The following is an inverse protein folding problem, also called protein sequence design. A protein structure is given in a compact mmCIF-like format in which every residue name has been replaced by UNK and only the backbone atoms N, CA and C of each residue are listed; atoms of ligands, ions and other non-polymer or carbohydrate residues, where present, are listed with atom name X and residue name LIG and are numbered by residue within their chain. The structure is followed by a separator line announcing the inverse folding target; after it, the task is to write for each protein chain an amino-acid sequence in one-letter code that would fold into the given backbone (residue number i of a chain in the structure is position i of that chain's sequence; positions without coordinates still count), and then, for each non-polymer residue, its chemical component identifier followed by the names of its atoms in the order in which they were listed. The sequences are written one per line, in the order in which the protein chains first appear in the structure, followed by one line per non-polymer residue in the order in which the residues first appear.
data_IF_679743411042
#
_entry.id   IF_679743411042
#
_cell.length_a   1.000
_cell.length_b   1.000
_cell.length_c   1.000
_cell.angle_alpha   90.00
_cell.angle_beta   90.00
_cell.angle_gamma   90.00
#
_symmetry.space_group_name_H-M   'P 1'
#
loop_
_entity.id
_entity.type
_entity.pdbx_description
1 polymer ?
#
# COMPACT_ATOMS: atom_id res chain seq x y z
N UNK A 1 -11.33 21.84 13.94
CA UNK A 1 -10.76 20.27 12.82
C UNK A 1 -12.04 20.04 12.59
N UNK A 2 -11.98 20.02 11.04
CA UNK A 2 -12.51 19.58 9.98
C UNK A 2 -12.49 18.18 9.74
N UNK A 3 -13.17 17.56 9.90
CA UNK A 3 -13.15 16.23 10.09
C UNK A 3 -13.53 15.53 8.11
N UNK A 4 -12.58 15.29 7.63
CA UNK A 4 -12.18 15.12 6.41
C UNK A 4 -13.18 13.68 6.16
N UNK A 5 -14.22 13.65 5.85
CA UNK A 5 -14.94 12.85 5.78
C UNK A 5 -15.40 12.34 4.31
N UNK A 6 -15.11 13.42 3.44
CA UNK A 6 -15.73 13.33 2.16
C UNK A 6 -14.66 13.88 0.91
N UNK A 7 -13.99 12.73 0.68
CA UNK A 7 -12.79 12.51 -0.43
C UNK A 7 -13.07 11.80 -1.76
N UNK A 8 -13.17 12.18 -3.11
CA UNK A 8 -13.17 10.88 -3.48
C UNK A 8 -11.91 11.70 -4.64
N UNK A 9 -11.42 10.21 -5.74
CA UNK A 9 -10.84 10.73 -6.82
C UNK A 9 -11.38 11.54 -7.88
N UNK A 10 -12.54 11.97 -7.86
CA UNK A 10 -13.61 12.57 -9.23
C UNK A 10 -13.09 14.44 -9.24
N UNK A 11 -13.78 14.58 -10.11
CA UNK A 11 -13.60 16.35 -10.63
C UNK A 11 -13.76 17.31 -9.27
N UNK A 12 -14.79 17.03 -8.37
CA UNK A 12 -14.96 18.54 -7.38
C UNK A 12 -13.84 18.07 -5.87
N UNK A 13 -13.32 17.36 -5.48
CA UNK A 13 -12.87 16.86 -4.69
C UNK A 13 -11.20 16.40 -4.77
N UNK A 14 -10.31 17.11 -5.80
CA UNK A 14 -8.96 16.16 -6.54
C UNK A 14 -8.18 16.09 -5.18
N UNK A 15 -7.00 14.93 -5.22
CA UNK A 15 -5.89 14.83 -4.61
C UNK A 15 -5.12 16.10 -4.35
N UNK A 16 -4.89 16.92 -5.37
CA UNK A 16 -3.77 17.93 -5.07
C UNK A 16 -4.30 18.80 -4.05
N UNK A 17 -5.65 19.09 -3.90
CA UNK A 17 -6.35 19.54 -2.59
C UNK A 17 -6.25 19.17 -0.83
N UNK A 18 -5.29 18.36 -0.77
CA UNK A 18 -5.71 17.03 0.53
C UNK A 18 -4.12 17.25 1.63
N UNK A 19 -3.73 18.28 1.01
CA UNK A 19 -2.34 18.73 1.84
C UNK A 19 -1.72 19.51 1.57
N UNK A 20 -2.27 20.75 1.15
CA UNK A 20 -1.75 22.11 0.77
C UNK A 20 -0.62 22.27 1.91
N UNK A 21 -0.54 22.19 2.70
CA UNK A 21 -0.02 23.35 3.74
C UNK A 21 1.35 22.11 4.43
N UNK A 22 1.55 20.78 4.03
CA UNK A 22 2.27 19.69 4.17
C UNK A 22 2.99 19.55 3.18
N UNK A 23 4.50 19.12 3.78
CA UNK A 23 6.07 19.32 3.09
C UNK A 23 6.60 17.87 3.13
N UNK A 24 5.91 16.62 3.50
CA UNK A 24 6.25 15.28 3.68
C UNK A 24 5.36 14.17 2.98
N UNK A 25 5.05 14.70 2.14
CA UNK A 25 3.62 13.90 1.37
C UNK A 25 4.57 12.94 0.46
N UNK A 26 2.88 11.92 0.66
CA UNK A 26 3.46 10.66 -0.42
C UNK A 26 2.30 10.49 -1.26
N UNK A 27 2.54 9.66 -2.40
CA UNK A 27 3.24 9.00 -2.90
C UNK A 27 4.51 10.34 -3.56
N UNK A 28 5.78 9.79 -3.87
CA UNK A 28 6.82 10.47 -4.72
C UNK A 28 7.45 9.80 -5.63
N UNK A 29 7.62 10.53 -6.64
CA UNK A 29 8.80 9.73 -7.73
C UNK A 29 10.39 9.28 -6.93
N UNK A 30 10.67 8.39 -7.58
CA UNK A 30 11.72 7.61 -6.91
C UNK A 30 12.96 8.12 -8.16
N UNK A 31 13.63 9.22 -7.81
CA UNK A 31 14.97 9.50 -8.58
C UNK A 31 15.75 8.79 -8.53
N UNK A 32 16.47 7.82 -8.82
CA UNK A 32 17.24 6.75 -8.97
C UNK A 32 18.58 7.72 -9.08
N UNK A 33 19.07 8.37 -9.97
CA UNK A 33 19.95 9.25 -9.97
C UNK A 33 20.44 10.21 -8.59
N UNK A 34 19.71 10.71 -7.73
CA UNK A 34 19.90 10.98 -6.16
C UNK A 34 19.34 10.56 -5.14
N UNK A 35 19.67 9.25 -5.10
CA UNK A 35 19.53 8.18 -3.85
C UNK A 35 21.08 8.79 -3.14
N UNK A 36 20.43 8.10 -1.67
CA UNK A 36 21.46 8.21 -0.88
C UNK A 36 21.93 6.81 -0.80
N UNK A 37 22.78 6.55 0.01
CA UNK A 37 23.77 4.74 0.19
C UNK A 37 22.45 4.98 1.86
N UNK A 38 21.56 3.47 1.91
CA UNK A 38 21.38 3.63 3.15
C UNK A 38 22.26 2.68 4.29
N UNK A 39 22.27 2.43 5.65
CA UNK A 39 22.76 1.44 6.17
C UNK A 39 22.46 0.03 6.21
N UNK A 40 22.96 -1.07 6.18
CA UNK A 40 22.60 -2.06 6.65
C UNK A 40 21.24 -2.47 7.04
N UNK A 41 20.26 -2.47 6.83
CA UNK A 41 18.79 -2.16 7.52
C UNK A 41 18.09 -3.45 7.60
N UNK A 42 18.12 -4.61 7.68
CA UNK A 42 17.45 -5.90 7.44
C UNK A 42 15.98 -6.10 7.47
N UNK A 43 15.42 -6.65 6.82
CA UNK A 43 14.05 -6.51 7.01
C UNK A 43 13.33 -8.32 7.16
N UNK A 44 13.35 -8.46 8.36
CA UNK A 44 12.75 -9.73 8.70
C UNK A 44 11.19 -10.05 8.48
N UNK A 45 10.46 -10.48 7.57
CA UNK A 45 9.36 -10.80 7.96
C UNK A 45 9.02 -11.96 8.57
N UNK A 46 8.06 -11.94 9.38
CA UNK A 46 7.17 -13.12 10.28
C UNK A 46 5.84 -12.92 9.88
N UNK A 47 5.97 -13.15 8.43
CA UNK A 47 4.40 -13.22 8.11
C UNK A 47 3.78 -14.71 8.15
N UNK A 48 2.02 -14.79 8.75
CA UNK A 48 1.97 -16.42 9.00
C UNK A 48 0.12 -15.95 8.27
N UNK A 49 -0.13 -16.81 7.50
CA UNK A 49 -1.96 -17.26 6.89
C UNK A 49 -2.70 -17.10 8.23
N UNK A 50 -3.62 -16.25 7.86
CA UNK A 50 -4.35 -16.12 8.47
C UNK A 50 -6.45 -16.11 8.28
N UNK A 51 -7.61 -16.12 8.54
CA UNK A 51 -8.34 -15.80 8.03
C UNK A 51 -8.59 -14.46 8.37
N UNK A 52 -9.26 -13.54 6.72
CA UNK A 52 -9.07 -12.19 6.81
C UNK A 52 -10.85 -12.02 6.52
N UNK A 53 -10.92 -10.54 6.05
CA UNK A 53 -11.69 -10.21 5.55
C UNK A 53 -11.61 -8.79 4.99
N UNK A 54 -12.02 -8.72 3.74
CA UNK A 54 -12.28 -7.63 2.48
C UNK A 54 -12.69 -6.11 3.35
N UNK A 55 -12.63 -5.27 3.21
CA UNK A 55 -12.99 -4.09 3.39
C UNK A 55 -12.95 -3.23 2.50
N UNK A 56 -14.05 -2.46 1.82
CA UNK A 56 -14.01 -2.09 0.64
C UNK A 56 -14.75 -0.51 1.02
N UNK A 57 -13.57 0.31 1.14
CA UNK A 57 -13.81 1.47 1.79
C UNK A 57 -13.84 2.87 0.49
N UNK A 58 -14.33 2.49 -0.74
CA UNK A 58 -13.99 3.61 -1.82
C UNK A 58 -13.14 4.61 -1.33
N UNK A 59 -11.83 4.45 -2.33
CA UNK A 59 -11.61 4.31 -3.17
C UNK A 59 -10.36 2.75 -2.72
N UNK A 60 -10.72 2.34 -1.43
CA UNK A 60 -9.23 1.46 -1.16
C UNK A 60 -9.89 0.09 -1.14
N UNK A 61 -9.65 -0.88 -1.34
CA UNK A 61 -9.75 -2.17 -1.03
C UNK A 61 -8.95 -2.83 -0.42
N UNK A 62 -9.14 -3.12 1.22
CA UNK A 62 -8.37 -3.31 2.18
C UNK A 62 -8.39 -4.98 3.01
N UNK A 63 -7.28 -5.92 2.57
CA UNK A 63 -7.26 -6.77 3.45
C UNK A 63 -7.18 -6.64 5.22
N UNK A 64 -7.38 -7.04 5.93
CA UNK A 64 -7.11 -7.27 7.61
C UNK A 64 -7.56 -8.84 7.68
N UNK A 65 -6.68 -9.10 9.11
CA UNK A 65 -6.72 -10.34 9.38
C UNK A 65 -8.68 -10.15 10.21
N UNK A 66 -8.91 -10.95 10.18
CA UNK A 66 -10.30 -11.54 11.57
C UNK A 66 -9.43 -11.29 13.01
N UNK A 67 -8.25 -11.51 12.96
CA UNK A 67 -7.44 -11.20 14.37
C UNK A 67 -6.61 -10.45 14.44
N UNK A 68 -6.42 -9.30 15.27
CA UNK A 68 -5.22 -8.63 15.36
C UNK A 68 -4.26 -9.37 15.40
N UNK A 69 -2.94 -8.83 14.56
CA UNK A 69 -1.70 -9.46 14.83
C UNK A 69 -1.60 -11.08 14.07
N UNK A 70 -2.83 -11.64 13.74
CA UNK A 70 -2.92 -12.94 13.55
C UNK A 70 -1.48 -13.03 12.14
N UNK A 71 -1.50 -11.92 11.36
CA UNK A 71 -0.84 -12.15 10.26
C UNK A 71 1.11 -11.80 10.54
N UNK A 72 0.73 -12.03 12.14
CA UNK A 72 2.92 -11.61 12.23
C UNK A 72 2.91 -9.98 11.99
N UNK A 73 4.66 -9.62 11.69
CA UNK A 73 5.13 -8.95 12.14
C UNK A 73 5.91 -8.75 10.86
N UNK A 74 6.67 -7.47 11.21
CA UNK A 74 8.24 -7.43 10.25
C UNK A 74 8.92 -6.74 11.48
N UNK A 75 10.26 -7.51 11.16
CA UNK A 75 11.45 -6.81 12.09
C UNK A 75 12.25 -5.92 11.22
N UNK A 76 12.40 -4.31 11.94
CA UNK A 76 13.33 -3.72 10.97
C UNK A 76 14.35 -3.19 11.82
N UNK A 77 15.55 -3.32 11.85
CA UNK A 77 16.67 -3.09 13.04
C UNK A 77 16.26 -3.50 14.43
N UNK A 78 15.83 -4.85 14.49
CA UNK A 78 15.32 -5.48 15.96
C UNK A 78 14.07 -4.85 16.53
N UNK A 79 13.39 -3.58 16.00
CA UNK A 79 12.10 -3.15 16.42
C UNK A 79 10.97 -3.91 15.48
N UNK A 80 10.22 -4.40 16.48
CA UNK A 80 9.22 -5.17 15.74
C UNK A 80 7.74 -4.21 15.24
N UNK A 81 7.50 -4.34 13.69
CA UNK A 81 5.84 -3.57 13.60
C UNK A 81 4.73 -4.77 13.02
N UNK A 82 3.74 -4.86 13.59
CA UNK A 82 2.64 -5.94 13.30
C UNK A 82 2.03 -5.11 12.46
N UNK A 83 1.50 -6.38 11.34
CA UNK A 83 1.08 -5.78 10.12
C UNK A 83 -0.43 -6.03 10.56
N UNK A 84 -0.92 -4.78 10.01
CA UNK A 84 -2.31 -4.02 10.23
C UNK A 84 -3.24 -4.41 9.07
N UNK A 85 -2.71 -4.05 8.15
CA UNK A 85 -3.49 -4.46 6.40
C UNK A 85 -2.87 -4.21 5.33
N UNK A 86 -3.60 -5.12 4.22
CA UNK A 86 -2.78 -5.25 2.97
C UNK A 86 -3.60 -4.59 2.26
N UNK A 87 -3.35 -3.45 1.16
CA UNK A 87 -4.49 -2.47 0.13
C UNK A 87 -3.29 -2.59 -1.14
N UNK A 88 -3.77 -2.48 -2.23
CA UNK A 88 -3.62 -2.10 -3.69
C UNK A 88 -4.01 -0.94 -4.13
N UNK A 89 -3.36 -0.62 -4.67
CA UNK A 89 -3.86 0.69 -6.00
C UNK A 89 -3.39 -0.13 -7.61
N UNK A 90 -4.23 0.74 -7.95
CA UNK A 90 -4.43 0.38 -9.67
C UNK A 90 -4.34 1.58 -10.54
N UNK A 91 -3.69 2.28 -11.20
CA UNK A 91 -2.14 1.88 -11.14
C UNK A 91 -1.78 2.64 -10.41
N UNK A 92 -0.20 2.16 -10.08
CA UNK A 92 0.88 2.21 -8.92
C UNK A 92 0.60 3.59 -8.05
N UNK A 93 0.85 3.86 -7.04
CA UNK A 93 1.41 5.25 -6.30
C UNK A 93 2.51 6.12 -7.10
N UNK A 94 3.54 5.42 -6.14
CA UNK A 94 4.90 6.17 -6.61
C UNK A 94 5.21 5.54 -7.91
N UNK A 95 6.36 6.39 -8.48
CA UNK A 95 6.61 5.95 -9.73
C UNK A 95 8.10 6.06 -9.27
N UNK A 96 9.31 5.61 -10.00
CA UNK A 96 10.17 5.17 -10.78
C UNK A 96 10.97 5.97 -11.69
N UNK A 97 11.93 6.93 -11.52
CA UNK A 97 12.08 8.41 -13.22
C UNK A 97 11.26 8.46 -13.79
N UNK A 98 9.89 8.96 -12.98
CA UNK A 98 8.68 9.44 -13.75
C UNK A 98 8.15 8.22 -14.37
N UNK A 99 8.41 6.76 -14.23
CA UNK A 99 7.35 5.85 -14.41
C UNK A 99 6.69 5.53 -13.76
N UNK A 100 5.51 5.55 -14.34
CA UNK A 100 4.25 4.19 -12.68
C UNK A 100 4.22 2.67 -13.51
N UNK A 101 3.86 2.27 -12.39
CA UNK A 101 3.85 0.45 -12.80
C UNK A 101 2.42 0.45 -12.50
N UNK A 102 2.11 -0.52 -13.55
CA UNK A 102 0.51 -0.86 -13.67
C UNK A 102 -0.54 -1.20 -11.81
N UNK A 103 0.06 -1.44 -11.06
CA UNK A 103 0.24 -1.78 -9.57
C UNK A 103 0.75 -1.16 -8.29
N UNK A 104 0.81 -1.11 -7.28
CA UNK A 104 1.65 -0.96 -6.24
C UNK A 104 0.46 -1.60 -4.91
N UNK A 105 0.98 -2.63 -4.29
CA UNK A 105 0.72 -3.11 -3.16
C UNK A 105 1.59 -2.38 -1.94
N UNK A 106 0.47 -2.14 -0.84
CA UNK A 106 1.00 -1.35 0.73
C UNK A 106 0.68 -2.48 1.89
N UNK A 107 1.62 -2.62 2.50
CA UNK A 107 1.96 -3.77 3.61
C UNK A 107 1.55 -2.52 4.87
N UNK A 108 0.42 -2.21 5.60
CA UNK A 108 1.24 -1.07 6.50
C UNK A 108 0.62 -1.77 7.84
N UNK A 109 1.60 -1.48 8.67
CA UNK A 109 2.10 -1.84 9.99
C UNK A 109 2.20 -1.14 10.90
N UNK A 110 1.98 -0.92 12.04
CA UNK A 110 2.21 -0.56 13.69
C UNK A 110 3.12 -1.06 14.33
N UNK A 111 4.09 0.31 15.23
CA UNK A 111 4.89 -0.68 16.03
C UNK A 111 4.29 -1.37 17.18
N UNK A 112 5.04 -2.39 17.59
CA UNK A 112 4.32 -3.10 18.63
C UNK A 112 5.17 -2.32 20.03
N UNK A 113 3.89 -2.11 20.97
CA UNK A 113 4.17 -1.74 22.20
C UNK A 113 3.53 -0.13 22.07
N UNK A 114 3.41 0.73 21.03
CA UNK A 114 2.61 1.71 21.12
C UNK A 114 1.11 1.80 21.09
N UNK A 115 0.15 2.22 21.76
CA UNK A 115 -0.87 2.10 21.62
C UNK A 115 -1.87 4.01 21.87
N UNK A 116 -0.43 4.83 21.12
CA UNK A 116 -1.45 6.39 20.48
C UNK A 116 -2.30 5.77 19.77
N UNK A 117 -3.24 6.79 19.96
CA UNK A 117 -4.10 6.88 18.40
C UNK A 117 -3.44 7.22 17.25
N UNK A 118 -2.67 7.57 17.22
CA UNK A 118 -1.78 8.06 15.79
C UNK A 118 -0.50 7.97 15.56
N UNK A 119 0.01 6.51 16.19
CA UNK A 119 1.14 6.01 15.92
C UNK A 119 1.96 6.01 14.71
N UNK A 120 3.48 6.25 14.62
CA UNK A 120 4.28 6.26 13.54
C UNK A 120 3.54 4.97 12.48
N UNK A 121 3.45 4.64 11.65
CA UNK A 121 3.74 3.80 10.69
C UNK A 121 4.73 3.17 10.38
N UNK A 122 4.93 2.08 9.22
CA UNK A 122 5.95 1.34 8.67
C UNK A 122 5.12 0.97 7.50
N UNK A 123 4.90 1.52 6.57
CA UNK A 123 4.24 0.41 5.25
C UNK A 123 5.56 0.22 4.39
N UNK A 124 5.37 -0.91 3.68
CA UNK A 124 6.51 -1.89 2.59
C UNK A 124 5.32 -1.44 1.62
N UNK A 125 6.21 -0.96 0.40
CA UNK A 125 5.16 -1.21 -1.01
C UNK A 125 6.06 -1.61 -1.83
N UNK A 126 4.80 -2.73 -2.40
CA UNK A 126 5.31 -3.62 -3.88
C UNK A 126 4.98 -3.53 -5.00
N UNK A 127 6.12 -3.07 -5.52
CA UNK A 127 5.39 -2.76 -6.98
C UNK A 127 4.98 -4.48 -7.79
N UNK A 128 3.96 -3.70 -8.76
CA UNK A 128 3.56 -4.34 -9.52
C UNK A 128 3.87 -4.85 -10.75
N UNK A 129 4.39 -5.87 -11.76
CA UNK A 129 4.20 -5.58 -12.98
C UNK A 129 4.23 -7.00 -13.60
N UNK A 130 3.57 -6.80 -15.31
CA UNK A 130 2.84 -7.50 -15.61
C UNK A 130 4.13 -9.14 -16.16
N UNK A 131 3.29 -10.09 -15.98
CA UNK A 131 4.52 -11.40 -16.42
C UNK A 131 2.85 -12.19 -17.11
N UNK A 132 3.16 -12.93 -17.97
CA UNK A 132 2.27 -14.30 -17.97
C UNK A 132 2.27 -15.43 -17.43
N UNK A 133 1.67 -16.54 -17.21
CA UNK A 133 1.84 -17.58 -16.36
C UNK A 133 2.01 -16.94 -15.05
N UNK A 134 2.12 -15.88 -14.45
CA UNK A 134 2.39 -15.25 -13.20
C UNK A 134 1.36 -15.26 -11.98
N UNK A 135 1.34 -14.64 -11.12
CA UNK A 135 0.47 -14.49 -10.16
C UNK A 135 -1.13 -13.62 -10.36
N UNK A 136 -2.22 -14.19 -10.03
CA UNK A 136 -3.08 -13.41 -9.95
C UNK A 136 -3.47 -12.89 -8.61
N UNK A 137 -3.52 -11.97 -8.62
CA UNK A 137 -3.91 -10.88 -7.11
C UNK A 137 -4.67 -11.66 -6.33
N UNK A 138 -4.62 -12.06 -5.09
CA UNK A 138 -5.81 -12.89 -4.44
C UNK A 138 -7.33 -11.56 -4.62
N UNK A 139 -6.88 -10.25 -4.31
CA UNK A 139 -8.22 -9.30 -4.32
C UNK A 139 -9.19 -9.52 -5.57
N UNK A 140 -8.86 -9.66 -7.07
CA UNK A 140 -9.02 -10.38 -8.01
C UNK A 140 -10.38 -11.34 -7.64
N UNK A 141 -9.76 -12.04 -6.70
CA UNK A 141 -10.54 -13.40 -6.86
C UNK A 141 -11.47 -13.19 -5.71
N UNK A 142 -11.42 -12.23 -4.88
CA UNK A 142 -12.45 -11.95 -3.75
C UNK A 142 -13.41 -10.92 -4.06
N UNK A 143 -13.08 -9.98 -4.96
CA UNK A 143 -14.27 -9.39 -6.11
C UNK A 143 -14.83 -10.18 -6.38
N UNK A 144 -14.45 -11.26 -7.54
CA UNK A 144 -15.37 -11.91 -8.13
C UNK A 144 -16.32 -12.78 -7.79
N UNK A 145 -15.77 -13.27 -6.06
CA UNK A 145 -16.86 -14.24 -5.31
C UNK A 145 -17.64 -14.00 -4.25
N UNK A 146 -17.10 -12.67 -3.98
CA UNK A 146 -17.90 -12.03 -2.88
C UNK A 146 -18.71 -11.14 -2.83
N UNK A 147 -18.73 -10.13 -4.24
CA UNK A 147 -19.39 -9.33 -4.74
C UNK A 147 -20.39 -9.25 -5.86
N UNK A 148 -21.38 -9.30 -5.62
CA UNK A 148 -22.13 -9.26 -6.76
C UNK A 148 -22.66 -7.60 -6.76
N UNK A 149 -21.83 -7.37 -7.97
CA UNK A 149 -21.97 -6.21 -8.89
C UNK A 149 -23.62 -5.33 -7.61
N UNK A 150 -23.35 -4.93 -6.78
CA UNK A 150 -24.42 -3.94 -6.14
C UNK A 150 -23.55 -2.86 -5.17
N UNK A 151 -22.26 -3.22 -4.94
CA UNK A 151 -21.57 -1.47 -4.32
C UNK A 151 -21.94 -0.07 -5.13
N UNK A 152 -22.43 0.44 -4.58
CA UNK A 152 -22.80 1.73 -5.02
C UNK A 152 -22.61 3.13 -4.51
N UNK A 153 -21.93 2.59 -3.17
CA UNK A 153 -21.16 3.74 -1.85
C UNK A 153 -21.21 3.29 -0.55
N UNK A 154 -20.80 3.60 0.62
CA UNK A 154 -20.65 3.01 1.42
C UNK A 154 -19.16 2.69 2.34
N UNK A 155 -19.26 1.42 3.04
CA UNK A 155 -18.46 1.07 3.97
C UNK A 155 -18.94 -0.79 3.90
N UNK A 156 -18.24 -1.70 2.91
CA UNK A 156 -18.12 -3.10 2.66
C UNK A 156 -17.41 -3.95 3.31
N UNK A 157 -17.82 -4.83 4.62
CA UNK A 157 -17.19 -5.68 5.02
C UNK A 157 -17.19 -7.09 4.57
N UNK A 158 -16.59 -7.72 3.40
CA UNK A 158 -16.86 -9.40 2.83
C UNK A 158 -15.66 -10.07 3.20
N UNK A 159 -16.28 -11.70 4.27
CA UNK A 159 -15.32 -12.18 4.47
C UNK A 159 -14.90 -13.68 3.48
N UNK A 160 -14.30 -13.50 2.74
CA UNK A 160 -13.87 -14.52 1.81
C UNK A 160 -14.13 -16.01 1.46
N UNK A 161 -14.05 -16.59 3.15
CA UNK A 161 -13.99 -17.55 3.56
C UNK A 161 -12.96 -18.75 3.62
N UNK A 162 -12.07 -17.95 2.97
CA UNK A 162 -10.82 -18.62 3.43
C UNK A 162 -9.55 -17.74 3.34
N UNK A 163 -8.69 -18.23 4.56
CA UNK A 163 -7.65 -17.68 4.89
C UNK A 163 -6.52 -16.92 3.28
N UNK A 164 -5.79 -16.49 4.16
CA UNK A 164 -4.62 -15.25 2.80
C UNK A 164 -2.81 -15.42 3.85
N UNK A 165 -2.44 -15.56 2.97
CA UNK A 165 -0.88 -15.20 3.41
C UNK A 165 -0.30 -14.23 2.93
N UNK A 166 0.48 -13.32 3.37
CA UNK A 166 0.65 -11.89 2.55
C UNK A 166 2.35 -12.27 2.31
N UNK A 167 2.69 -13.26 2.08
CA UNK A 167 4.17 -13.68 1.63
C UNK A 167 3.72 -14.27 0.12
N UNK A 168 2.15 -14.56 -0.25
CA UNK A 168 2.02 -14.66 -1.82
C UNK A 168 2.31 -13.74 -2.66
N UNK A 169 1.95 -12.56 -1.83
CA UNK A 169 2.26 -11.27 -3.02
C UNK A 169 3.73 -10.13 -2.45
N UNK A 170 4.25 -10.64 -1.58
CA UNK A 170 6.14 -10.18 -1.21
C UNK A 170 6.67 -10.41 -2.66
N UNK A 171 7.93 -10.06 -3.54
CA UNK A 171 8.77 -10.29 -4.28
C UNK A 171 9.44 -11.38 -3.80
N UNK A 172 9.70 -12.15 -4.89
CA UNK A 172 10.97 -13.00 -4.37
C UNK A 172 12.20 -13.09 -3.78
N UNK A 173 12.68 -11.98 -3.99
CA UNK A 173 13.75 -11.08 -3.84
C UNK A 173 13.17 -9.46 -2.79
N UNK A 174 13.23 -9.46 -1.49
CA UNK A 174 12.72 -8.31 -0.83
C UNK A 174 13.85 -7.69 -0.03
N UNK A 175 15.11 -7.69 -0.39
CA UNK A 175 16.24 -7.44 0.37
C UNK A 175 16.70 -5.81 0.22
N UNK A 176 16.45 -5.37 -1.34
CA UNK A 176 16.82 -4.25 -2.11
C UNK A 176 15.63 -3.31 -1.76
N UNK A 177 15.72 -2.28 -1.45
CA UNK A 177 14.73 -1.07 -1.10
C UNK A 177 14.72 0.60 -1.05
N UNK A 178 13.79 1.11 -1.23
CA UNK A 178 14.11 2.86 -1.39
C UNK A 178 13.17 2.96 -0.04
N UNK A 179 13.77 3.95 1.07
CA UNK A 179 13.61 4.23 2.07
C UNK A 179 13.40 5.34 2.07
N UNK A 180 12.05 6.39 2.60
CA UNK A 180 11.71 7.77 2.72
C UNK A 180 10.60 7.90 4.10
N UNK A 181 10.82 9.18 4.70
CA UNK A 181 9.75 9.55 5.49
C UNK A 181 8.53 10.04 4.41
N UNK A 182 7.41 10.13 5.02
CA UNK A 182 6.18 10.61 4.08
C UNK A 182 4.94 9.97 4.78
N UNK A 183 4.05 10.17 4.35
CA UNK A 183 2.58 10.14 4.57
C UNK A 183 1.80 9.14 4.02
N UNK A 184 0.69 9.29 4.57
CA UNK A 184 -0.78 8.65 4.22
C UNK A 184 -0.52 9.25 2.74
N UNK A 185 -1.75 7.88 1.85
CA UNK A 185 -1.71 8.52 0.95
C UNK A 185 -3.05 8.73 0.40
N UNK A 186 -3.64 8.79 1.22
CA UNK A 186 -5.17 8.82 1.40
C UNK A 186 -5.49 10.36 2.73
N UNK A 187 -6.52 11.02 2.73
CA UNK A 187 -7.20 11.40 3.60
C UNK A 187 -6.82 10.91 4.98
N UNK A 188 -6.53 10.97 6.74
CA UNK A 188 -6.15 12.87 6.13
C UNK A 188 -4.85 13.20 6.01
N UNK A 189 -4.28 12.61 4.81
CA UNK A 189 -2.77 12.59 4.71
C UNK A 189 -1.69 13.01 6.01
N UNK A 190 -1.86 11.78 6.92
CA UNK A 190 -0.95 12.27 7.84
C UNK A 190 0.88 12.13 7.65
N UNK A 191 1.77 13.05 8.01
CA UNK A 191 3.18 12.51 7.75
C UNK A 191 4.01 12.07 8.77
N UNK A 192 3.11 10.67 8.96
CA UNK A 192 3.71 9.65 10.15
C UNK A 192 4.19 8.43 10.02
N UNK A 193 4.43 8.13 8.40
CA UNK A 193 4.70 7.34 7.48
C UNK A 193 5.99 7.16 7.34
N UNK A 194 7.00 5.82 7.42
CA UNK A 194 8.29 5.75 6.87
C UNK A 194 7.79 4.50 5.57
N UNK A 195 8.30 4.94 4.57
CA UNK A 195 7.77 3.65 2.95
C UNK A 195 8.93 3.59 3.42
N UNK A 196 9.28 2.00 2.90
CA UNK A 196 10.21 1.05 2.73
C UNK A 196 9.81 0.32 1.44
N UNK A 197 10.19 1.19 0.15
CA UNK A 197 9.42 0.30 -1.41
C UNK A 197 10.52 -0.53 -1.70
N UNK A 198 9.56 -1.71 -1.90
CA UNK A 198 10.96 -2.98 -2.39
C UNK A 198 11.06 -2.43 -4.15
N UNK A 199 12.44 -2.97 -4.43
CA UNK A 199 13.08 -2.46 -5.69
C UNK A 199 12.82 -3.76 -6.43
N UNK A 200 12.31 -4.98 -6.47
CA UNK A 200 11.83 -5.99 -7.04
C UNK A 200 10.40 -6.46 -6.93
N UNK A 201 9.81 -6.07 -8.22
CA UNK A 201 8.17 -5.93 -8.23
C UNK A 201 7.81 -7.31 -7.65
N UNK A 202 6.63 -7.75 -7.75
CA UNK A 202 5.54 -8.41 -7.62
C UNK A 202 5.69 -8.88 -8.79
N UNK A 203 5.48 -9.96 -9.57
CA UNK A 203 5.21 -10.73 -11.39
C UNK A 203 3.75 -10.86 -10.80
N UNK A 204 2.70 -10.45 -12.06
CA UNK A 204 1.13 -10.76 -11.92
C UNK A 204 0.80 -10.55 -13.39
N UNK A 205 -0.27 -11.39 -13.82
CA UNK A 205 -0.53 -11.71 -14.58
C UNK A 205 -1.76 -10.33 -15.31
N UNK A 206 -1.75 -10.02 -16.07
CA UNK A 206 -2.69 -8.91 -16.85
C UNK A 206 -4.24 -8.52 -15.86
N UNK A 207 -4.47 -10.19 -16.03
CA UNK A 207 -5.78 -10.21 -15.18
C UNK A 207 -5.72 -10.00 -13.65
N UNK A 208 -4.78 -9.59 -13.49
CA UNK A 208 -4.76 -9.26 -11.39
C UNK A 208 -5.58 -8.04 -11.53
N UNK A 209 -5.44 -7.10 -12.36
CA UNK A 209 -5.71 -5.75 -12.16
C UNK A 209 -6.92 -5.32 -12.90
N UNK A 210 -7.51 -6.42 -13.61
CA UNK A 210 -8.97 -5.99 -14.32
C UNK A 210 -10.25 -5.75 -13.44
N UNK A 211 -10.21 -6.49 -12.08
CA UNK A 211 -11.06 -6.20 -11.31
C UNK A 211 -10.93 -4.40 -10.64
N UNK A 212 -9.97 -4.37 -10.78
CA UNK A 212 -9.83 -2.61 -9.94
C UNK A 212 -10.14 -1.79 -11.03
N UNK A 213 -10.11 -1.78 -12.68
CA UNK A 213 -10.56 -1.06 -13.45
C UNK A 213 -12.07 -1.07 -13.93
N UNK A 214 -12.83 -1.93 -13.27
CA UNK A 214 -14.14 -2.20 -13.75
C UNK A 214 -14.56 -1.68 -12.08
N UNK A 215 -14.00 -1.71 -11.39
CA UNK A 215 -14.73 -1.15 -9.59
C UNK A 215 -14.13 0.53 -9.42
N UNK A 216 -12.86 0.26 -10.16
CA UNK A 216 -12.21 1.94 -9.75
C UNK A 216 -12.03 2.87 -11.22
N UNK A 217 -13.41 2.89 -11.75
CA UNK A 217 -12.97 3.83 -12.77
C UNK A 217 -12.43 5.14 -12.98
N UNK A 218 -10.62 5.34 -13.51
CA UNK A 218 -10.30 6.05 -13.47
C UNK A 218 -8.97 5.82 -12.30
N UNK A 219 -8.99 4.72 -11.83
CA UNK A 219 -7.73 4.50 -10.89
C UNK A 219 -7.94 4.54 -9.51
N UNK A 220 -7.01 4.06 -8.56
CA UNK A 220 -6.91 4.50 -6.92
C UNK A 220 -5.99 5.05 -6.32
N UNK A 221 -4.98 5.58 -7.36
CA UNK A 221 -3.57 6.30 -6.89
C UNK A 221 -3.55 7.73 -7.06
N UNK A 222 -3.25 8.39 -5.55
CA UNK A 222 -2.78 9.80 -5.52
C UNK A 222 -1.74 9.93 -6.91
N UNK A 223 -1.94 11.02 -7.22
CA UNK A 223 -0.97 11.85 -7.64
C UNK A 223 0.33 11.94 -6.99
N UNK A 224 2.07 12.17 -7.79
CA UNK A 224 3.05 12.47 -7.62
C UNK A 224 2.83 13.31 -6.95
N UNK A 225 3.47 13.91 -5.29
CA UNK A 225 3.93 14.23 -4.26
C UNK A 225 4.97 14.87 -4.82
N UNK A 226 5.06 16.60 -4.43
CA UNK A 226 6.58 17.06 -4.78
C UNK A 226 7.53 16.47 -3.04
N UNK A 227 8.96 15.72 -3.86
CA UNK A 227 9.48 15.07 -3.12
C UNK A 227 10.58 16.26 -1.79
N UNK A 228 10.01 17.66 -2.28
CA UNK A 228 11.13 18.95 -1.76
C UNK A 228 12.62 18.14 -1.53
N UNK A 229 13.02 18.72 -0.51
CA UNK A 229 14.60 17.74 0.01
C UNK A 229 14.97 16.66 0.91
N UNK A 230 13.58 15.75 0.69
CA UNK A 230 13.57 14.91 1.69
C UNK A 230 14.42 13.64 1.22
N UNK A 231 15.17 13.29 1.81
CA UNK A 231 16.13 11.81 1.12
C UNK A 231 15.78 10.96 1.05
N UNK A 232 15.65 10.22 -0.17
CA UNK A 232 15.76 8.84 -0.15
C UNK A 232 16.41 8.24 -0.36
N UNK A 233 17.03 7.13 0.92
CA UNK A 233 17.56 5.79 0.70
C UNK A 233 17.80 4.71 -0.07
N UNK A 234 18.82 4.23 -0.74
CA UNK A 234 18.91 2.97 -1.37
C UNK A 234 19.35 1.98 -0.05
N UNK A 235 18.69 0.45 0.26
CA UNK A 235 19.45 -0.06 1.34
C UNK A 235 19.23 -1.35 -0.35
N UNK A 236 20.57 -2.35 0.32
CA UNK A 236 20.70 -3.10 -0.56
C UNK A 236 21.22 -5.10 0.03
#
# INVERSE_FOLDING_TARGET
MTLCTDWDYGFSRRPEQWSKDKTRQSPIDIDTANLQEGEDRRLTFDYREADVKLLLKSPKLELKPMTEGAWGAISVDGKNWTLDSVHAHAPGEHSVNGDLYPGEVHFVHKPQGDESKEPPLLVVGAFLAYQEDSLVLPFEKYLKNGAGYKYKSGELELHPGHPFDPYQILPKKPSAYYAYKGSLTTPPCDERVEFLLLKNPVLVTPDSLRGFDEWFPGGTNRPIQPRFQRPVFLHK
#
